data_IF_990515370074
#
_entry.id   IF_990515370074
#
_cell.length_a   1.000
_cell.length_b   1.000
_cell.length_c   1.000
_cell.angle_alpha   90.00
_cell.angle_beta   90.00
_cell.angle_gamma   90.00
#
_symmetry.space_group_name_H-M   'P 1'
#
loop_
_entity.id
_entity.type
_entity.pdbx_description
1 polymer ?
#
# COMPACT_ATOMS: atom_id res chain seq x y z
N UNK A 1 0.38 -15.49 24.50
CA UNK A 1 -0.12 -13.89 22.95
C UNK A 1 -0.60 -15.00 22.53
N UNK A 2 -2.40 -14.35 22.25
CA UNK A 2 -2.58 -15.01 21.01
C UNK A 2 -1.83 -14.19 19.26
N UNK A 3 -1.38 -15.48 18.46
CA UNK A 3 -0.81 -14.94 17.50
C UNK A 3 -2.03 -13.50 16.51
N UNK A 4 -1.25 -13.06 15.87
CA UNK A 4 -2.23 -11.89 15.34
C UNK A 4 -2.95 -12.28 14.14
N UNK A 5 -4.27 -11.17 14.20
CA UNK A 5 -5.36 -11.64 13.17
C UNK A 5 -4.42 -10.96 11.86
N UNK A 6 -4.01 -12.18 10.98
CA UNK A 6 -2.99 -11.42 9.54
C UNK A 6 -4.00 -10.76 8.75
N UNK A 7 -5.23 -11.67 8.47
CA UNK A 7 -6.54 -11.08 7.51
C UNK A 7 -7.19 -9.81 8.23
N UNK A 8 -6.89 -9.29 9.09
CA UNK A 8 -7.77 -8.07 9.72
C UNK A 8 -7.33 -6.77 8.94
N UNK A 9 -8.10 -6.06 8.43
CA UNK A 9 -7.64 -4.87 7.48
C UNK A 9 -8.60 -3.46 7.80
N UNK A 10 -7.97 -2.51 7.63
CA UNK A 10 -8.36 -1.23 8.06
C UNK A 10 -10.21 -1.50 7.79
N UNK A 11 -10.60 -1.86 6.48
CA UNK A 11 -12.02 -1.39 6.47
C UNK A 11 -12.80 -2.34 7.31
N UNK A 12 -12.57 -3.14 8.02
CA UNK A 12 -13.11 -3.73 9.21
C UNK A 12 -13.48 -2.37 10.30
N UNK A 13 -12.18 -2.02 10.52
CA UNK A 13 -12.50 -1.17 11.63
C UNK A 13 -12.99 0.17 11.31
N UNK A 14 -12.98 0.48 9.86
CA UNK A 14 -14.21 1.59 9.47
C UNK A 14 -15.75 1.30 9.58
N UNK A 15 -16.80 1.85 9.80
CA UNK A 15 -18.32 1.52 9.41
C UNK A 15 -19.17 2.56 9.81
N UNK A 16 -20.53 2.60 8.81
CA UNK A 16 -21.61 3.86 8.80
C UNK A 16 -20.92 4.71 9.89
N UNK A 17 -21.32 6.20 9.61
CA UNK A 17 -21.06 7.06 10.97
C UNK A 17 -20.58 7.10 12.11
N UNK A 18 -19.09 6.92 11.32
CA UNK A 18 -18.38 6.98 11.92
C UNK A 18 -16.82 7.61 10.91
N UNK A 19 -16.03 8.79 11.57
CA UNK A 19 -15.04 9.91 10.98
C UNK A 19 -14.15 8.40 10.46
N UNK A 20 -13.82 8.31 9.09
CA UNK A 20 -12.82 7.10 8.43
C UNK A 20 -11.30 7.82 8.67
N UNK A 21 -10.43 7.61 9.71
CA UNK A 21 -9.40 7.14 9.52
C UNK A 21 -8.27 6.31 9.49
N UNK A 22 -8.96 5.01 9.17
CA UNK A 22 -8.68 3.66 9.44
C UNK A 22 -8.12 3.07 8.25
N UNK A 23 -9.09 3.57 7.08
CA UNK A 23 -8.82 3.38 5.27
C UNK A 23 -8.07 4.36 5.12
N UNK A 24 -6.56 3.72 4.08
CA UNK A 24 -5.40 4.77 3.96
C UNK A 24 -6.17 5.15 1.87
N UNK A 25 -6.98 5.09 1.84
CA UNK A 25 -7.48 5.78 0.46
C UNK A 25 -7.43 7.58 0.44
N UNK A 26 -7.04 7.79 -0.53
CA UNK A 26 -6.49 9.85 -0.14
C UNK A 26 -8.08 10.34 -0.62
N UNK A 27 -9.30 10.07 -1.49
CA UNK A 27 -10.19 10.44 -1.87
C UNK A 27 -11.19 9.55 -1.69
N UNK A 28 -12.26 9.76 -1.07
CA UNK A 28 -13.89 9.57 -1.69
C UNK A 28 -14.28 8.85 -2.53
N UNK A 29 -13.58 9.59 -3.84
CA UNK A 29 -14.59 9.32 -5.67
C UNK A 29 -13.12 9.61 -5.98
N UNK A 30 -13.08 9.23 -7.32
CA UNK A 30 -12.11 9.43 -8.17
C UNK A 30 -12.16 10.59 -8.70
N UNK A 31 -11.27 11.28 -9.55
CA UNK A 31 -11.78 12.37 -9.85
C UNK A 31 -12.55 12.56 -11.00
N UNK A 32 -13.21 13.97 -11.90
CA UNK A 32 -14.19 13.89 -12.89
C UNK A 32 -13.43 13.54 -13.93
N UNK A 33 -13.07 13.75 -14.39
CA UNK A 33 -11.96 13.44 -15.57
C UNK A 33 -12.01 11.72 -16.02
N UNK A 34 -11.33 11.24 -14.57
CA UNK A 34 -11.01 9.30 -14.36
C UNK A 34 -12.59 8.82 -14.50
N UNK A 35 -13.57 9.31 -13.81
CA UNK A 35 -15.13 9.10 -13.51
C UNK A 35 -15.56 8.89 -15.08
N UNK A 36 -15.38 10.10 -15.46
CA UNK A 36 -16.13 10.38 -17.45
C UNK A 36 -15.38 9.19 -18.06
N UNK A 37 -14.20 9.08 -18.03
CA UNK A 37 -13.74 8.44 -18.77
C UNK A 37 -13.82 6.47 -18.60
N UNK A 38 -14.25 6.76 -17.29
CA UNK A 38 -15.02 4.87 -16.99
C UNK A 38 -16.17 4.99 -17.44
N UNK A 39 -16.87 5.80 -17.12
CA UNK A 39 -18.40 5.80 -17.88
C UNK A 39 -18.53 5.41 -19.14
N UNK A 40 -17.69 5.98 -19.90
CA UNK A 40 -17.50 5.91 -21.46
C UNK A 40 -17.27 4.32 -21.52
N UNK A 41 -16.58 4.05 -21.30
CA UNK A 41 -15.85 2.68 -20.80
C UNK A 41 -17.08 1.33 -20.75
N UNK A 42 -18.07 1.89 -20.20
CA UNK A 42 -19.15 0.78 -19.54
C UNK A 42 -20.25 0.52 -20.93
N UNK A 43 -20.45 1.28 -21.64
CA UNK A 43 -20.69 0.79 -22.92
C UNK A 43 -20.08 -0.27 -23.98
N UNK A 44 -18.86 -0.75 -23.26
CA UNK A 44 -18.50 -2.05 -24.07
C UNK A 44 -17.98 -3.41 -22.87
N UNK A 45 -18.81 -2.51 -22.00
CA UNK A 45 -18.93 -4.30 -20.96
C UNK A 45 -19.50 -5.44 -21.90
N UNK A 46 -20.52 -5.52 -22.89
CA UNK A 46 -20.82 -6.47 -23.44
C UNK A 46 -19.75 -7.42 -23.58
N UNK A 47 -18.74 -7.02 -23.85
CA UNK A 47 -17.14 -7.63 -24.41
C UNK A 47 -16.48 -8.20 -23.81
N UNK A 48 -15.39 -9.01 -23.93
CA UNK A 48 -14.75 -9.30 -23.08
C UNK A 48 -13.45 -8.66 -23.31
N UNK A 49 -12.61 -8.18 -22.03
CA UNK A 49 -11.17 -7.33 -22.61
C UNK A 49 -10.47 -7.70 -23.56
N UNK A 50 -10.75 -6.60 -24.24
CA UNK A 50 -9.74 -6.63 -25.78
C UNK A 50 -7.91 -6.95 -25.22
N UNK A 51 -7.42 -7.61 -26.20
CA UNK A 51 -5.74 -7.98 -26.07
C UNK A 51 -5.20 -6.33 -26.50
N UNK A 52 -5.69 -5.32 -27.46
CA UNK A 52 -5.63 -4.34 -27.62
C UNK A 52 -5.43 -3.55 -26.49
N UNK A 53 -6.35 -3.59 -25.79
CA UNK A 53 -6.98 -2.85 -24.36
C UNK A 53 -5.57 -3.63 -23.09
N UNK A 54 -5.20 -4.39 -23.21
CA UNK A 54 -4.43 -5.40 -22.08
C UNK A 54 -2.92 -4.52 -22.68
N UNK A 55 -2.52 -4.24 -23.83
CA UNK A 55 -1.28 -4.11 -24.61
C UNK A 55 -0.99 -2.77 -24.26
N UNK A 56 -2.18 -1.81 -24.39
CA UNK A 56 -2.32 -0.21 -24.10
C UNK A 56 -2.05 -0.26 -22.82
N UNK A 57 -2.64 -0.92 -21.68
CA UNK A 57 -2.72 -0.48 -20.03
C UNK A 57 -0.64 -1.01 -19.94
N UNK A 58 -0.13 -2.12 -20.49
CA UNK A 58 0.55 -2.43 -20.67
C UNK A 58 2.01 -1.89 -20.70
N UNK A 59 1.65 -0.57 -21.85
CA UNK A 59 2.52 0.13 -22.37
C UNK A 59 2.55 1.52 -21.39
N UNK A 60 1.51 1.94 -21.14
CA UNK A 60 0.99 2.82 -20.42
C UNK A 60 1.90 2.89 -19.48
N UNK A 61 2.01 1.96 -18.23
CA UNK A 61 2.55 1.36 -17.20
C UNK A 61 3.93 1.33 -17.45
N UNK A 62 4.71 0.77 -19.08
CA UNK A 62 6.23 0.62 -18.98
C UNK A 62 6.13 1.88 -19.25
N UNK A 63 5.73 2.71 -20.14
CA UNK A 63 6.23 4.67 -20.70
C UNK A 63 6.64 5.17 -18.72
N UNK A 64 5.81 5.02 -18.07
CA UNK A 64 5.72 5.94 -16.80
C UNK A 64 6.93 5.42 -16.36
N UNK A 65 7.65 4.15 -16.01
CA UNK A 65 8.81 3.51 -15.34
C UNK A 65 9.72 3.56 -16.64
N UNK A 66 9.94 3.92 -17.39
CA UNK A 66 10.81 3.38 -18.31
C UNK A 66 11.28 2.05 -18.67
N UNK A 67 10.69 1.07 -18.84
CA UNK A 67 10.67 -0.38 -18.98
C UNK A 67 9.93 -0.27 -20.17
N UNK A 68 10.09 -1.67 -20.16
CA UNK A 68 9.64 -2.36 -21.54
C UNK A 68 8.30 -2.87 -20.90
N UNK A 69 7.30 -3.57 -21.85
CA UNK A 69 5.80 -3.90 -21.69
C UNK A 69 5.99 -5.39 -21.54
N UNK A 70 7.35 -5.88 -21.44
CA UNK A 70 7.31 -7.78 -21.09
C UNK A 70 7.78 -7.51 -19.51
N UNK A 71 8.04 -6.36 -18.85
CA UNK A 71 8.47 -6.13 -17.32
C UNK A 71 7.55 -5.84 -16.50
N UNK A 72 6.38 -5.52 -16.95
CA UNK A 72 4.90 -5.34 -16.62
C UNK A 72 3.98 -6.60 -16.31
N UNK A 73 3.19 -6.58 -15.15
CA UNK A 73 1.85 -7.63 -15.32
C UNK A 73 1.26 -6.64 -14.66
N UNK A 74 -0.10 -6.54 -15.09
CA UNK A 74 -1.03 -6.21 -15.16
C UNK A 74 -2.14 -7.00 -13.87
N UNK A 75 -2.75 -6.30 -12.70
CA UNK A 75 -2.95 -6.94 -11.84
C UNK A 75 -4.62 -6.68 -11.36
N UNK A 76 -5.60 -7.54 -11.00
CA UNK A 76 -6.39 -6.94 -10.66
C UNK A 76 -6.72 -6.65 -8.85
N UNK A 77 -5.22 -5.31 -8.71
CA UNK A 77 -5.26 -4.84 -7.78
C UNK A 77 -4.15 -5.25 -6.79
N UNK A 78 -2.76 -4.91 -6.23
CA UNK A 78 -2.08 -5.56 -5.83
C UNK A 78 -2.04 -6.66 -4.52
N UNK A 79 -3.01 -6.67 -4.03
CA UNK A 79 -3.85 -7.99 -3.48
C UNK A 79 -3.44 -9.44 -4.24
N UNK A 80 -3.92 -9.23 -5.87
CA UNK A 80 -3.72 -10.46 -6.72
C UNK A 80 -2.03 -10.59 -6.55
N UNK A 81 -1.30 -9.44 -6.63
CA UNK A 81 0.16 -9.68 -6.58
C UNK A 81 0.69 -10.52 -5.84
N UNK A 82 0.36 -10.19 -4.35
CA UNK A 82 0.93 -11.13 -3.14
C UNK A 82 0.52 -12.45 -3.13
N UNK A 83 -0.49 -12.67 -3.87
CA UNK A 83 -1.19 -14.30 -4.02
C UNK A 83 -0.74 -14.79 -4.82
N UNK A 84 -0.04 -14.05 -5.92
CA UNK A 84 0.79 -14.86 -6.72
C UNK A 84 2.15 -15.34 -6.57
N UNK A 85 2.64 -14.37 -5.85
CA UNK A 85 4.35 -14.66 -5.26
C UNK A 85 4.42 -16.04 -4.86
N UNK A 86 3.38 -16.86 -3.98
CA UNK A 86 4.45 -18.07 -3.63
C UNK A 86 4.43 -19.19 -5.21
N UNK A 87 4.17 -18.59 -6.31
CA UNK A 87 4.62 -19.32 -7.73
C UNK A 87 5.78 -19.24 -7.87
N UNK A 88 6.47 -18.26 -7.17
CA UNK A 88 7.95 -18.21 -7.57
C UNK A 88 8.80 -19.26 -6.78
N UNK A 89 7.72 -20.07 -5.83
CA UNK A 89 8.27 -21.19 -5.36
C UNK A 89 9.75 -21.14 -4.24
N UNK A 90 9.65 -19.60 -3.48
CA UNK A 90 10.86 -20.03 -2.64
C UNK A 90 10.87 -20.81 -1.60
N UNK A 91 12.27 -21.77 -1.36
CA UNK A 91 12.48 -22.25 0.18
C UNK A 91 12.03 -21.73 1.43
N UNK A 92 12.27 -20.70 1.18
CA UNK A 92 12.40 -19.59 2.80
C UNK A 92 12.19 -18.34 2.34
N UNK A 93 11.19 -17.46 2.99
CA UNK A 93 11.05 -15.92 2.76
C UNK A 93 11.14 -15.26 4.17
N UNK A 94 11.98 -14.19 3.73
CA UNK A 94 11.66 -13.29 5.07
C UNK A 94 10.68 -12.21 4.69
N UNK A 95 9.74 -11.58 5.53
CA UNK A 95 9.25 -10.63 5.49
C UNK A 95 9.21 -9.64 6.31
N UNK A 96 9.91 -8.38 6.31
CA UNK A 96 9.73 -7.03 7.39
C UNK A 96 8.49 -6.64 7.76
N UNK A 97 8.70 -6.92 9.09
CA UNK A 97 7.63 -6.20 9.90
C UNK A 97 8.36 -5.42 11.09
N UNK A 98 7.26 -4.52 11.56
CA UNK A 98 5.73 -4.43 11.03
C UNK A 98 5.50 -4.05 9.86
N UNK A 99 4.73 -4.44 8.67
CA UNK A 99 4.45 -4.70 7.80
C UNK A 99 3.03 -5.10 7.31
N UNK A 100 2.40 -4.68 6.16
CA UNK A 100 1.70 -5.38 5.28
C UNK A 100 1.45 -6.85 5.38
N UNK A 101 0.18 -7.60 6.01
CA UNK A 101 0.12 -8.77 5.98
C UNK A 101 -0.22 -9.69 5.67
N UNK A 102 -0.60 -9.40 4.00
CA UNK A 102 -1.53 -10.25 2.89
C UNK A 102 0.15 -11.04 2.08
N UNK A 103 1.49 -10.49 2.28
CA UNK A 103 2.30 -11.78 1.49
C UNK A 103 2.69 -12.80 2.25
N UNK A 104 2.48 -12.83 4.00
CA UNK A 104 2.24 -13.60 4.69
C UNK A 104 1.50 -14.93 5.04
N UNK A 105 -0.10 -14.11 4.48
CA UNK A 105 -0.70 -15.31 4.46
C UNK A 105 -0.80 -15.51 3.20
N UNK A 106 -0.06 -15.06 2.00
CA UNK A 106 -0.09 -16.12 0.63
C UNK A 106 0.63 -17.38 0.67
N UNK A 107 2.29 -16.71 1.30
CA UNK A 107 3.06 -17.72 1.62
C UNK A 107 2.61 -18.94 2.79
N UNK A 108 2.33 -18.74 4.03
CA UNK A 108 1.31 -19.83 4.67
C UNK A 108 0.65 -20.48 4.30
N UNK A 109 -0.15 -19.81 3.56
CA UNK A 109 -1.77 -20.68 2.55
C UNK A 109 -0.79 -21.73 1.93
N UNK A 110 0.39 -21.55 1.02
CA UNK A 110 1.06 -22.25 0.22
C UNK A 110 2.04 -23.21 1.01
N UNK A 111 1.98 -23.06 2.33
CA UNK A 111 2.92 -24.14 3.23
C UNK A 111 4.13 -23.73 2.83
N UNK A 112 4.33 -22.59 2.44
CA UNK A 112 5.85 -22.00 2.49
C UNK A 112 6.24 -21.32 3.79
N UNK A 113 8.03 -21.63 4.45
CA UNK A 113 8.04 -21.00 5.96
C UNK A 113 8.69 -19.65 5.25
N UNK A 114 7.95 -18.76 6.39
CA UNK A 114 8.18 -17.52 6.66
C UNK A 114 8.84 -17.12 7.78
N UNK A 115 9.85 -16.58 7.64
CA UNK A 115 10.92 -15.89 8.84
C UNK A 115 10.76 -14.35 8.68
N UNK A 116 9.96 -13.66 10.30
CA UNK A 116 10.13 -12.92 10.35
C UNK A 116 11.36 -11.83 10.70
N UNK A 117 11.73 -10.58 9.91
CA UNK A 117 12.94 -9.34 10.31
C UNK A 117 11.74 -8.39 11.07
N UNK A 118 11.89 -8.80 12.64
CA UNK A 118 11.33 -8.08 13.23
C UNK A 118 12.07 -6.39 13.08
N UNK A 119 11.92 -4.94 12.66
CA UNK A 119 12.12 -3.99 13.42
C UNK A 119 11.71 -3.29 14.40
N UNK A 120 12.46 -2.41 14.83
CA UNK A 120 12.09 -1.71 16.36
C UNK A 120 12.28 -0.58 16.06
N UNK A 121 12.06 0.13 17.27
CA UNK A 121 12.53 1.85 17.94
C UNK A 121 12.00 2.47 16.83
N UNK A 122 12.98 2.80 15.62
CA UNK A 122 12.61 3.62 14.54
C UNK A 122 12.13 3.06 13.39
N UNK A 123 12.26 1.61 13.36
CA UNK A 123 11.75 0.92 12.66
C UNK A 123 12.74 1.54 11.22
N UNK A 124 13.62 1.57 11.11
CA UNK A 124 14.92 1.53 9.90
C UNK A 124 15.48 0.50 10.22
N UNK A 125 15.67 -0.12 8.49
CA UNK A 125 16.48 -1.34 7.98
C UNK A 125 18.12 -0.97 8.32
N UNK A 126 18.35 -1.81 9.54
CA UNK A 126 19.92 -1.61 10.02
C UNK A 126 21.04 -2.76 9.46
N UNK A 127 20.05 -3.86 8.54
CA UNK A 127 20.55 -4.92 8.47
C UNK A 127 20.20 -6.34 8.61
N UNK A 128 19.70 -7.26 7.97
CA UNK A 128 19.01 -8.78 8.02
C UNK A 128 20.09 -9.55 8.92
N UNK A 129 19.93 -10.46 9.82
CA UNK A 129 20.54 -11.76 10.18
C UNK A 129 19.86 -13.18 9.62
N UNK A 130 18.95 -12.85 8.64
CA UNK A 130 17.87 -14.00 8.02
C UNK A 130 18.42 -14.30 6.45
N UNK A 131 19.01 -15.47 6.74
CA UNK A 131 19.13 -15.78 4.87
C UNK A 131 17.78 -16.29 4.66
N UNK A 132 17.27 -15.85 3.20
CA UNK A 132 15.95 -16.48 2.67
C UNK A 132 16.20 -16.24 0.83
N UNK A 133 15.73 -17.48 -0.13
CA UNK A 133 15.97 -16.67 -0.94
C UNK A 133 14.96 -15.90 -1.80
N UNK A 134 13.48 -15.65 -0.86
CA UNK A 134 12.79 -13.92 -1.17
C UNK A 134 12.39 -13.19 0.02
N UNK A 135 12.91 -11.88 -0.44
CA UNK A 135 12.54 -11.01 0.49
C UNK A 135 11.29 -9.91 0.63
N UNK A 136 10.34 -10.16 1.11
CA UNK A 136 9.08 -8.92 1.06
C UNK A 136 9.25 -7.73 2.05
N UNK A 137 9.72 -6.89 1.68
CA UNK A 137 9.23 -5.28 2.23
C UNK A 137 8.00 -4.56 1.64
N UNK A 138 7.09 -3.38 2.08
CA UNK A 138 6.71 -2.27 2.03
C UNK A 138 7.54 -0.96 2.08
N UNK A 139 7.15 -0.29 1.28
CA UNK A 139 7.43 0.98 0.89
C UNK A 139 7.36 1.90 0.36
N UNK A 140 6.58 3.19 1.02
CA UNK A 140 6.40 3.06 2.61
C UNK A 140 6.02 2.24 3.21
N UNK A 141 6.50 1.68 4.10
CA UNK A 141 5.84 0.44 4.81
C UNK A 141 4.80 1.31 5.59
N UNK A 142 3.69 0.41 5.58
CA UNK A 142 2.43 0.28 6.20
C UNK A 142 2.56 -0.66 7.31
N UNK A 143 2.58 -0.41 8.87
CA UNK A 143 1.75 0.55 9.31
C UNK A 143 2.51 1.74 9.41
N UNK A 144 4.34 1.56 9.34
CA UNK A 144 4.69 2.53 10.18
C UNK A 144 5.14 4.02 9.46
N UNK A 145 4.62 4.54 8.34
CA UNK A 145 5.10 5.03 7.27
C UNK A 145 6.78 5.31 7.00
N UNK A 146 7.68 4.21 7.39
CA UNK A 146 8.91 4.75 7.09
C UNK A 146 9.27 4.31 5.30
N UNK A 147 9.97 5.53 4.76
CA UNK A 147 10.58 5.15 3.72
C UNK A 147 11.81 4.84 3.97
N UNK A 148 12.22 3.68 3.40
CA UNK A 148 13.97 2.93 3.72
C UNK A 148 14.50 3.21 2.12
N UNK A 149 15.59 3.90 2.07
CA UNK A 149 16.67 4.22 1.15
C UNK A 149 16.99 2.29 0.46
N UNK A 150 16.64 3.43 -1.05
CA UNK A 150 17.21 1.97 -1.87
C UNK A 150 18.79 1.14 -1.62
N UNK A 151 19.33 1.92 -1.04
CA UNK A 151 20.72 1.18 -0.85
C UNK A 151 20.60 0.06 0.41
N UNK A 152 19.39 0.45 1.28
CA UNK A 152 19.13 -0.53 2.67
C UNK A 152 18.40 -1.66 1.82
N UNK A 153 17.22 -1.52 1.24
CA UNK A 153 16.57 -2.46 0.43
C UNK A 153 17.02 -3.12 -0.46
N UNK A 154 18.16 -2.68 -1.43
CA UNK A 154 19.11 -3.71 -1.72
C UNK A 154 20.15 -4.88 -1.25
N UNK A 155 20.31 -4.19 0.24
CA UNK A 155 20.86 -5.27 0.87
C UNK A 155 20.21 -6.68 1.44
N UNK A 156 19.17 -6.27 0.94
CA UNK A 156 18.19 -7.50 1.84
C UNK A 156 18.37 -9.11 1.10
N UNK A 157 18.20 -10.07 1.83
CA UNK A 157 18.43 -11.28 0.80
C UNK A 157 17.65 -11.62 -0.15
N UNK A 158 17.91 -12.40 -1.06
CA UNK A 158 17.12 -13.13 -1.81
C UNK A 158 16.43 -12.63 -2.89
N UNK A 159 15.80 -12.66 -3.74
CA UNK A 159 15.03 -12.08 -4.15
C UNK A 159 13.95 -10.76 -3.94
N UNK A 160 13.98 -9.82 -4.29
CA UNK A 160 13.48 -8.77 -3.45
C UNK A 160 12.10 -8.34 -4.17
N UNK A 161 11.27 -8.49 -3.75
CA UNK A 161 10.19 -7.87 -3.47
C UNK A 161 9.86 -6.55 -2.72
N UNK A 162 9.50 -5.38 -3.47
CA UNK A 162 8.61 -4.06 -2.54
C UNK A 162 7.46 -3.81 -3.29
N UNK A 163 6.60 -3.95 -1.72
CA UNK A 163 5.36 -3.25 -2.15
C UNK A 163 5.43 -1.76 -2.38
N UNK A 164 5.56 -1.10 -3.21
CA UNK A 164 5.68 0.59 -3.70
C UNK A 164 3.53 1.20 -3.51
N UNK A 165 2.60 0.32 -3.24
CA UNK A 165 1.58 0.56 -3.14
C UNK A 165 1.18 1.99 -2.51
N UNK A 166 1.87 2.80 -1.78
CA UNK A 166 1.84 4.05 -1.09
C UNK A 166 3.07 5.20 -1.81
N UNK A 167 4.17 4.69 -2.59
CA UNK A 167 5.01 5.71 -3.36
C UNK A 167 4.72 6.70 -3.94
N UNK A 168 3.23 6.37 -4.58
CA UNK A 168 2.54 7.46 -5.58
C UNK A 168 2.50 9.05 -4.51
N UNK A 169 2.47 8.50 -2.78
CA UNK A 169 2.24 9.75 -2.29
C UNK A 169 3.88 10.36 -1.65
N UNK A 170 4.80 10.26 -2.45
CA UNK A 170 5.68 10.47 -1.79
C UNK A 170 6.33 11.25 -3.20
N UNK A 171 6.67 12.45 -2.87
CA UNK A 171 6.93 13.58 -4.32
C UNK A 171 8.68 13.38 -4.73
N UNK A 172 8.17 13.36 -6.12
CA UNK A 172 9.39 12.66 -6.66
C UNK A 172 9.95 11.12 -6.69
N UNK A 173 8.91 10.26 -5.74
CA UNK A 173 9.45 8.95 -6.03
C UNK A 173 10.91 9.03 -5.17
N UNK A 174 12.03 8.97 -4.65
CA UNK A 174 13.38 9.37 -4.73
C UNK A 174 13.74 7.98 -4.02
N UNK A 175 12.96 7.06 -3.71
CA UNK A 175 13.36 5.74 -2.55
C UNK A 175 12.79 4.87 -3.71
N UNK A 176 12.08 5.21 -4.57
CA UNK A 176 11.68 3.87 -5.60
C UNK A 176 12.76 3.15 -6.49
N UNK A 177 11.89 1.83 -6.16
CA UNK A 177 12.63 0.68 -7.35
C UNK A 177 12.00 0.34 -8.15
N UNK A 178 11.47 1.01 -8.80
CA UNK A 178 10.19 0.96 -9.88
C UNK A 178 11.45 0.46 -11.26
N UNK A 179 12.50 1.09 -11.39
CA UNK A 179 13.38 1.63 -12.40
C UNK A 179 14.74 0.18 -12.29
N UNK A 180 14.28 -0.60 -11.63
CA UNK A 180 15.22 -1.59 -11.05
C UNK A 180 14.63 -2.66 -11.33
N UNK A 181 15.57 -3.32 -12.46
CA UNK A 181 15.02 -4.61 -13.29
C UNK A 181 14.89 -6.08 -12.64
N UNK A 182 15.96 -5.88 -11.87
CA UNK A 182 16.42 -6.83 -10.79
C UNK A 182 15.50 -7.45 -9.82
N UNK A 183 14.31 -6.11 -9.03
CA UNK A 183 13.23 -6.21 -8.16
C UNK A 183 12.21 -6.34 -8.87
N UNK A 184 11.25 -7.04 -8.25
CA UNK A 184 10.01 -7.11 -8.27
C UNK A 184 9.39 -6.02 -7.43
N UNK A 185 8.63 -5.29 -7.87
CA UNK A 185 8.12 -3.78 -7.59
C UNK A 185 6.27 -3.57 -7.79
N UNK A 186 5.56 -3.73 -6.74
CA UNK A 186 4.15 -4.06 -6.80
C UNK A 186 3.51 -2.62 -6.52
N UNK A 187 2.76 -2.17 -7.39
CA UNK A 187 2.33 -0.49 -7.24
C UNK A 187 0.56 -0.76 -7.21
N UNK A 188 -0.12 0.11 -6.61
CA UNK A 188 -1.18 0.32 -6.45
C UNK A 188 -1.84 1.28 -7.01
N UNK A 189 -3.28 1.67 -7.75
CA UNK A 189 -3.31 2.74 -8.20
C UNK A 189 -4.84 3.27 -7.31
N UNK A 190 -4.99 2.30 -6.22
CA UNK A 190 -6.31 2.57 -5.57
C UNK A 190 -6.02 3.83 -4.50
N UNK A 191 -4.78 4.00 -3.63
CA UNK A 191 -4.90 4.78 -2.68
C UNK A 191 -5.10 6.42 -2.95
N UNK A 192 -4.07 6.58 -4.17
CA UNK A 192 -3.87 7.81 -4.83
C UNK A 192 -4.94 8.49 -5.53
N UNK A 193 -6.27 7.60 -6.37
CA UNK A 193 -7.10 7.89 -7.61
C UNK A 193 -8.63 7.47 -6.90
N UNK A 194 -8.70 6.82 -5.52
CA UNK A 194 -9.71 6.63 -5.00
C UNK A 194 -10.74 5.02 -5.75
N UNK A 195 -9.62 4.26 -6.21
CA UNK A 195 -10.12 3.40 -6.97
C UNK A 195 -10.48 1.96 -5.97
N UNK A 196 -10.37 2.02 -5.06
CA UNK A 196 -10.42 0.44 -3.59
C UNK A 196 -11.78 -0.51 -4.50
N UNK A 197 -12.61 -0.25 -4.94
CA UNK A 197 -13.89 -0.71 -5.79
C UNK A 197 -13.55 -1.22 -6.91
N UNK A 198 -12.36 -0.47 -7.53
CA UNK A 198 -11.87 -0.94 -9.41
C UNK A 198 -10.62 -1.99 -9.20
N UNK A 199 -10.18 -2.40 -8.06
CA UNK A 199 -8.90 -3.20 -8.22
C UNK A 199 -8.10 -2.89 -8.97
N UNK A 200 -7.22 -2.01 -9.51
CA UNK A 200 -5.97 -1.00 -10.00
C UNK A 200 -4.59 -1.57 -9.61
N UNK A 201 -3.40 -2.35 -10.19
CA UNK A 201 -2.40 -2.56 -9.61
C UNK A 201 -1.65 -3.21 -10.71
N UNK A 202 0.01 -3.53 -10.47
CA UNK A 202 1.00 -3.99 -11.77
C UNK A 202 1.97 -4.43 -10.40
N UNK A 203 2.51 -5.34 -10.92
CA UNK A 203 4.11 -5.84 -11.19
C UNK A 203 4.81 -5.27 -11.54
N UNK A 204 6.12 -4.33 -11.94
CA UNK A 204 7.37 -4.47 -12.65
C UNK A 204 8.35 -5.41 -12.38
N UNK A 205 8.70 -5.44 -12.72
CA UNK A 205 10.25 -7.16 -12.79
C UNK A 205 10.97 -7.45 -14.21
N UNK A 206 11.64 -8.40 -13.68
CA UNK A 206 11.79 -9.35 -14.84
C UNK A 206 11.26 -10.01 -15.79
N UNK A 207 11.11 -10.49 -16.74
CA UNK A 207 10.01 -10.65 -17.81
C UNK A 207 9.75 -12.25 -17.16
N UNK A 208 10.48 -12.94 -17.08
CA UNK A 208 11.32 -14.39 -16.79
C UNK A 208 9.89 -14.72 -15.42
N UNK A 209 10.18 -14.08 -14.56
CA UNK A 209 9.54 -13.92 -12.85
C UNK A 209 8.36 -13.69 -13.21
N UNK A 210 7.76 -12.41 -13.90
CA UNK A 210 6.09 -12.19 -14.27
C UNK A 210 5.51 -12.91 -14.73
N UNK A 211 6.46 -13.98 -16.20
CA UNK A 211 5.86 -15.32 -16.75
C UNK A 211 5.12 -16.22 -15.59
N UNK A 212 6.45 -16.26 -14.86
CA UNK A 212 5.64 -17.29 -13.67
C UNK A 212 5.15 -17.06 -13.01
N UNK A 213 5.12 -15.60 -12.65
CA UNK A 213 3.82 -15.37 -11.40
C UNK A 213 2.34 -15.17 -12.54
N UNK A 214 2.74 -15.13 -13.75
CA UNK A 214 1.16 -15.11 -14.68
C UNK A 214 0.92 -16.59 -15.09
N UNK A 215 1.56 -17.64 -14.90
CA UNK A 215 1.33 -18.64 -15.77
C UNK A 215 0.07 -19.14 -14.64
N UNK A 216 -0.56 -20.05 -15.40
CA UNK A 216 -1.75 -20.08 -14.47
C UNK A 216 -3.28 -19.43 -13.71
N UNK A 217 -2.96 -18.10 -14.60
CA UNK A 217 -4.01 -16.88 -14.19
C UNK A 217 -5.59 -17.23 -15.45
N UNK A 218 -6.67 -17.08 -14.63
CA UNK A 218 -7.64 -17.22 -15.69
C UNK A 218 -7.39 -16.39 -16.72
N UNK A 219 -8.41 -16.33 -17.99
CA UNK A 219 -8.27 -15.74 -19.00
C UNK A 219 -9.11 -14.52 -18.58
N UNK A 220 -8.51 -13.45 -19.01
CA UNK A 220 -9.00 -12.16 -18.94
C UNK A 220 -9.07 -11.65 -17.39
N UNK A 221 -7.96 -11.90 -16.39
CA UNK A 221 -8.09 -11.87 -15.17
C UNK A 221 -7.90 -9.87 -14.96
N UNK A 222 -7.58 -9.27 -16.30
CA UNK A 222 -8.06 -7.65 -15.42
C UNK A 222 -8.95 -7.41 -16.21
N UNK A 223 -10.04 -6.73 -15.93
CA UNK A 223 -11.66 -6.43 -16.05
C UNK A 223 -10.99 -4.94 -17.20
N UNK A 224 -12.42 -4.27 -18.18
CA UNK A 224 -12.07 -3.71 -18.90
C UNK A 224 -11.83 -2.46 -18.50
N UNK A 225 -13.08 -1.92 -17.11
CA UNK A 225 -12.79 -0.84 -16.80
C UNK A 225 -11.11 -0.93 -16.14
N UNK A 226 -10.79 -1.67 -15.31
CA UNK A 226 -9.15 -1.72 -14.98
C UNK A 226 -8.55 -1.76 -15.77
N UNK A 227 -8.46 -2.24 -17.05
CA UNK A 227 -7.78 -1.78 -18.02
C UNK A 227 -7.67 -0.25 -18.30
N UNK A 228 -8.47 0.56 -18.43
CA UNK A 228 -9.06 1.95 -18.65
C UNK A 228 -8.59 2.69 -17.41
N UNK A 229 -8.76 2.08 -16.35
CA UNK A 229 -8.30 3.33 -15.30
C UNK A 229 -6.77 2.67 -14.99
N UNK A 230 -6.04 2.08 -15.11
CA UNK A 230 -4.64 1.49 -15.31
C UNK A 230 -4.34 2.65 -16.65
N UNK A 231 -4.29 2.58 -17.66
CA UNK A 231 -3.68 3.65 -19.14
C UNK A 231 -4.22 5.08 -18.64
N UNK A 232 -5.19 5.36 -18.24
CA UNK A 232 -5.81 6.66 -18.20
C UNK A 232 -4.71 7.09 -16.60
N UNK A 233 -4.89 6.39 -15.72
CA UNK A 233 -3.60 7.00 -14.58
C UNK A 233 -2.64 7.10 -14.98
N UNK A 234 -1.68 6.25 -15.73
CA UNK A 234 -0.48 6.13 -16.31
C UNK A 234 -0.09 7.69 -17.64
N UNK A 235 -0.92 8.21 -18.19
CA UNK A 235 -1.02 9.46 -18.80
C UNK A 235 -0.14 10.29 -18.41
N UNK A 236 0.48 10.95 -19.01
CA UNK A 236 1.29 12.35 -18.56
C UNK A 236 0.74 13.53 -17.80
N UNK A 237 -0.75 13.73 -18.13
CA UNK A 237 -1.59 15.01 -17.64
C UNK A 237 -1.63 13.99 -15.87
N UNK A 238 -1.79 12.78 -15.79
CA UNK A 238 -2.42 12.31 -14.84
C UNK A 238 -1.06 12.00 -13.74
N UNK A 239 0.16 11.77 -13.90
CA UNK A 239 1.13 12.10 -13.61
C UNK A 239 1.51 13.24 -12.89
N UNK A 240 1.32 13.95 -13.64
CA UNK A 240 1.23 15.52 -13.15
C UNK A 240 0.54 15.95 -12.13
N UNK A 241 -0.87 15.30 -12.31
CA UNK A 241 -1.41 15.52 -11.08
C UNK A 241 -1.36 14.71 -9.64
N UNK A 242 -0.70 13.23 -10.02
CA UNK A 242 -0.32 12.41 -8.84
C UNK A 242 0.87 13.12 -8.02
N UNK A 243 1.80 14.09 -8.55
CA UNK A 243 2.98 14.39 -8.06
C UNK A 243 2.21 15.35 -7.46
N UNK A 244 1.31 16.32 -7.66
CA UNK A 244 0.12 17.52 -7.30
C UNK A 244 -0.20 16.58 -6.12
N UNK A 245 -0.56 15.68 -5.98
CA UNK A 245 -1.09 15.07 -5.13
C UNK A 245 -0.19 14.46 -4.43
N UNK A 246 0.76 14.26 -4.39
CA UNK A 246 1.89 13.91 -3.55
C UNK A 246 2.79 15.01 -2.44
N UNK A 247 2.71 15.97 -3.16
CA UNK A 247 3.09 16.87 -2.23
C UNK A 247 2.04 17.96 -1.44
N UNK A 248 0.71 17.99 -1.45
CA UNK A 248 -0.46 17.56 -1.10
C UNK A 248 -0.21 17.05 0.53
N UNK A 249 0.19 15.62 0.04
CA UNK A 249 -0.20 14.84 0.96
C UNK A 249 1.72 15.15 2.14
N UNK A 250 2.57 15.27 1.49
CA UNK A 250 3.77 15.59 2.13
C UNK A 250 3.14 17.05 3.35
N UNK A 251 2.30 17.71 2.73
CA UNK A 251 1.88 19.50 3.30
C UNK A 251 0.85 19.48 4.55
N UNK A 252 0.24 17.79 4.37
CA UNK A 252 -0.84 17.44 4.99
C UNK A 252 -0.06 16.79 6.22
N UNK A 253 1.05 15.90 5.97
CA UNK A 253 2.06 14.94 6.82
C UNK A 253 3.00 15.43 7.82
N UNK A 254 2.77 17.07 6.87
CA UNK A 254 3.77 18.34 8.09
C UNK A 254 2.81 18.66 9.07
N UNK A 255 1.34 18.81 8.76
CA UNK A 255 0.70 19.75 9.72
C UNK A 255 0.44 18.47 10.52
N UNK A 256 -0.42 17.44 10.14
CA UNK A 256 -0.61 16.15 11.11
C UNK A 256 0.50 15.60 12.23
N UNK A 257 1.98 15.97 11.83
CA UNK A 257 2.85 15.89 12.38
C UNK A 257 3.00 17.39 13.39
N UNK A 258 3.15 17.94 13.43
CA UNK A 258 2.60 19.28 14.35
C UNK A 258 2.00 19.30 15.15
N UNK A 259 0.77 18.43 15.08
CA UNK A 259 -0.25 18.66 15.67
C UNK A 259 0.14 17.56 17.12
N UNK A 260 0.37 16.43 16.87
CA UNK A 260 0.88 14.97 17.62
C UNK A 260 2.47 14.58 17.48
N UNK A 261 3.26 15.66 17.65
CA UNK A 261 4.90 15.54 18.00
C UNK A 261 5.61 14.50 18.87
N UNK A 262 4.65 14.30 19.94
CA UNK A 262 4.74 13.75 21.18
C UNK A 262 3.96 12.50 20.87
N UNK A 263 2.87 11.97 20.23
CA UNK A 263 2.69 11.04 19.96
C UNK A 263 3.30 10.07 18.81
N UNK A 264 3.57 10.49 17.81
CA UNK A 264 4.00 10.38 16.34
C UNK A 264 5.28 9.63 16.99
N UNK A 265 5.21 7.99 16.58
CA UNK A 265 6.86 7.59 16.66
C UNK A 265 7.76 7.56 15.39
N UNK A 266 7.18 7.69 14.55
CA UNK A 266 8.28 8.25 13.46
C UNK A 266 7.30 8.86 12.55
N UNK A 267 8.56 10.43 11.88
CA UNK A 267 8.19 11.28 11.01
C UNK A 267 7.60 10.65 9.91
N UNK A 268 5.97 10.40 9.18
CA UNK A 268 5.89 10.28 8.03
C UNK A 268 6.21 10.42 7.40
N UNK A 269 6.42 9.67 6.07
CA UNK A 269 6.46 9.23 4.36
C UNK A 269 5.05 9.43 3.85
N UNK A 270 4.17 8.84 4.08
CA UNK A 270 3.30 8.41 3.45
C UNK A 270 1.82 8.92 4.22
N UNK A 271 0.88 9.05 3.31
CA UNK A 271 -0.29 9.83 4.21
C UNK A 271 -1.50 8.88 5.39
N UNK A 272 -0.31 8.36 6.10
CA UNK A 272 -0.69 8.19 7.21
C UNK A 272 0.25 7.41 8.44
N UNK A 273 0.00 8.36 9.62
CA UNK A 273 1.15 7.98 10.65
C UNK A 273 1.00 6.37 11.88
N UNK A 274 2.05 6.31 12.11
CA UNK A 274 2.04 5.50 13.75
C UNK A 274 1.84 6.27 14.82
N UNK A 275 1.02 6.18 15.77
CA UNK A 275 0.88 6.58 17.20
C UNK A 275 1.51 5.72 18.35
N UNK A 276 1.80 6.38 19.46
CA UNK A 276 2.14 5.46 20.54
C UNK A 276 0.96 6.16 21.65
N UNK A 277 0.43 5.92 21.80
CA UNK A 277 -0.99 5.45 22.74
C UNK A 277 -1.27 4.70 23.69
N UNK A 278 -2.05 5.19 24.75
CA UNK A 278 -2.16 4.77 26.11
C UNK A 278 -3.60 3.17 25.26
N UNK A 279 -3.53 2.08 26.04
CA UNK A 279 -4.64 1.34 25.87
C UNK A 279 -5.98 1.76 25.84
N UNK A 280 -6.47 1.27 25.02
CA UNK A 280 -8.31 1.32 25.04
C UNK A 280 -8.43 3.31 24.51
N UNK A 281 -6.96 3.55 23.71
CA UNK A 281 -7.41 4.71 22.88
C UNK A 281 -8.46 4.47 22.20
N UNK A 282 -7.73 3.79 20.84
CA UNK A 282 -9.13 3.31 19.75
C UNK A 282 -10.68 3.05 19.70
N UNK A 283 -10.88 2.15 21.07
CA UNK A 283 -12.04 1.80 21.31
C UNK A 283 -12.54 3.23 22.23
N UNK A 284 -12.16 3.93 23.04
CA UNK A 284 -12.68 5.51 23.24
C UNK A 284 -12.90 6.75 21.90
N UNK A 285 -11.87 6.37 20.67
CA UNK A 285 -12.12 7.17 19.66
C UNK A 285 -13.45 6.61 18.80
N UNK A 286 -13.44 5.26 18.81
CA UNK A 286 -15.07 4.98 18.37
C UNK A 286 -15.97 5.10 18.97
N UNK A 287 -16.42 5.54 20.62
CA UNK A 287 -17.23 5.78 21.51
C UNK A 287 -17.47 7.28 20.70
N UNK A 288 -16.65 7.85 20.58
CA UNK A 288 -16.46 9.31 19.59
C UNK A 288 -16.77 9.41 18.09
N UNK A 289 -17.23 8.43 17.49
CA UNK A 289 -17.22 8.17 16.70
C UNK A 289 -16.19 8.74 15.36
N UNK A 290 -15.00 8.03 16.08
CA UNK A 290 -13.92 7.86 15.11
C UNK A 290 -12.90 6.73 15.10
N UNK A 291 -13.19 6.58 13.06
CA UNK A 291 -12.76 5.00 13.53
C UNK A 291 -11.11 4.93 12.87
N UNK A 292 -10.04 4.08 13.95
CA UNK A 292 -8.42 4.71 13.42
C UNK A 292 -8.48 2.80 13.10
N UNK A 293 -7.48 2.62 12.89
CA UNK A 293 -6.81 1.39 12.65
C UNK A 293 -6.04 0.45 13.70
N UNK A 294 -6.46 -0.20 14.06
CA UNK A 294 -5.97 -0.96 15.01
C UNK A 294 -4.27 -1.89 14.62
N UNK A 295 -3.34 -1.86 15.67
CA UNK A 295 -2.07 -2.21 15.26
C UNK A 295 -1.74 -3.55 15.87
N UNK A 296 -2.26 -3.90 16.69
CA UNK A 296 -1.83 -5.44 17.16
C UNK A 296 -2.00 -6.70 16.27
N UNK A 297 -2.58 -6.29 15.36
CA UNK A 297 -2.64 -7.21 14.03
C UNK A 297 -0.89 -7.25 13.26
N UNK A 298 -0.66 -6.18 13.33
CA UNK A 298 0.87 -6.49 12.84
C UNK A 298 1.74 -6.51 13.54
N UNK A 299 2.70 -7.67 13.26
CA UNK A 299 3.65 -8.66 13.73
C UNK A 299 4.74 -7.63 14.42
N UNK A 300 5.24 -7.50 15.73
CA UNK A 300 6.22 -6.23 16.19
C UNK A 300 5.26 -5.26 16.98
N UNK A 301 3.98 -4.90 16.67
CA UNK A 301 3.28 -4.15 17.38
C UNK A 301 2.04 -4.76 18.22
N UNK A 302 1.95 -3.64 19.39
CA UNK A 302 0.70 -4.16 19.93
C UNK A 302 -0.70 -3.10 19.80
N UNK A 303 -1.56 -3.16 21.47
CA UNK A 303 -2.32 -2.28 21.64
C UNK A 303 -2.20 -0.66 21.63
N UNK A 304 -1.11 -0.90 21.96
CA UNK A 304 -0.41 0.61 22.62
C UNK A 304 -0.17 1.40 21.27
N UNK A 305 -0.17 0.74 19.78
CA UNK A 305 0.00 1.09 18.85
C UNK A 305 -1.21 1.64 18.13
N UNK A 306 -1.39 2.69 17.17
CA UNK A 306 -2.58 2.94 16.54
C UNK A 306 -1.87 3.26 14.99
N UNK A 307 -2.45 3.19 14.24
CA UNK A 307 -1.84 3.74 12.65
C UNK A 307 -3.62 4.43 12.32
N UNK A 308 -2.99 5.65 12.25
CA UNK A 308 -4.36 6.71 11.43
C UNK A 308 -3.79 7.48 9.78
N UNK A 309 -4.80 7.62 9.34
CA UNK A 309 -4.77 8.32 8.09
C UNK A 309 -5.08 9.63 7.73
N UNK A 310 -3.56 10.28 7.61
CA UNK A 310 -3.65 11.79 7.17
C UNK A 310 -4.41 12.41 6.51
N UNK A 311 -5.81 13.68 6.28
CA UNK A 311 -6.79 13.75 6.00
C UNK A 311 -5.93 15.54 5.87
N UNK A 312 -6.85 16.18 5.08
CA UNK A 312 -6.62 17.58 4.89
C UNK A 312 -6.73 18.59 6.47
N UNK A 313 -6.38 19.22 6.55
CA UNK A 313 -6.25 20.35 7.80
C UNK A 313 -7.30 20.12 8.77
N UNK A 314 -8.55 20.57 7.90
CA UNK A 314 -9.85 20.52 8.41
C UNK A 314 -10.71 19.36 8.98
N UNK A 315 -10.25 18.59 8.14
CA UNK A 315 -10.71 17.14 8.48
C UNK A 315 -10.30 15.96 9.34
N UNK A 316 -8.97 16.56 9.65
CA UNK A 316 -7.64 16.25 10.59
C UNK A 316 -8.04 16.28 11.63
N UNK A 317 -8.12 17.78 11.83
CA UNK A 317 -8.45 18.63 13.38
C UNK A 317 -9.84 17.90 13.81
N UNK A 318 -10.57 17.27 13.70
CA UNK A 318 -11.71 16.39 14.37
C UNK A 318 -11.24 15.51 14.97
N UNK A 319 -10.12 14.27 14.27
CA UNK A 319 -9.40 13.54 15.00
C UNK A 319 -8.72 14.24 15.97
N UNK A 320 -7.96 15.07 15.76
CA UNK A 320 -6.96 15.99 16.30
C UNK A 320 -8.05 16.20 18.21
N UNK A 321 -9.03 16.73 17.88
CA UNK A 321 -9.98 17.40 19.31
C UNK A 321 -10.55 16.29 19.87
N UNK A 322 -10.78 15.40 18.96
CA UNK A 322 -11.74 13.47 20.02
C UNK A 322 -9.96 13.05 20.53
N UNK A 323 -9.23 13.24 19.77
CA UNK A 323 -7.86 12.44 20.45
C UNK A 323 -7.46 12.79 21.77
N UNK A 324 -7.02 14.12 21.73
CA UNK A 324 -7.18 15.14 23.11
C UNK A 324 -7.59 15.03 24.34
N UNK A 325 -9.42 14.95 23.65
CA UNK A 325 -10.12 14.55 24.80
C UNK A 325 -10.15 12.80 25.17
N UNK A 326 -9.92 12.05 24.61
CA UNK A 326 -9.76 10.89 25.12
C UNK A 326 -8.52 10.64 25.79
N UNK A 327 -7.42 11.30 25.24
CA UNK A 327 -6.01 11.17 26.39
C UNK A 327 -6.41 11.73 27.62
N UNK A 328 -7.03 12.65 27.77
CA UNK A 328 -7.48 13.18 28.86
C UNK A 328 -8.01 12.41 30.05
N UNK A 329 -9.11 11.77 29.31
CA UNK A 329 -10.26 10.75 29.92
C UNK A 329 -9.19 9.59 30.48
N UNK A 330 -8.39 9.31 29.61
CA UNK A 330 -7.34 7.61 29.84
C UNK A 330 -6.15 7.90 31.11
N UNK A 331 -6.05 9.48 31.32
CA UNK A 331 -4.56 9.66 31.91
C UNK A 331 -5.24 9.76 33.41
#
# INVERSE_FOLDING_TARGET
MTSPDLRHHGDVDAAPGLADFAVNVRVPRPPAWLRDRLAAALDDLGRYPSKQAEELAREAVARRHGRSPDEVLLLNGAAEGFALLPKLSPRRVAIVHPGFTEPEVAFRDAGIPVDHVLLDGDFQLRGTPVEADLTVIGNPTNPTSVLHSRTALKRLPGKLVVDEAFMDAVPGEPESLAHDPDVLVLRSLTKTWGLAGLRAGYFLGDPEALATLAHGRPHWPVGSLTLEAITACCEPEALEQSQRFAEEAEEHAAYALEQLQDLVVVPPKAPFMLLRVPKGTREALRDKGIAARRCDTFPGLDDTFLRVAIRPPEEFAVFVDALRVVMEELA
#
